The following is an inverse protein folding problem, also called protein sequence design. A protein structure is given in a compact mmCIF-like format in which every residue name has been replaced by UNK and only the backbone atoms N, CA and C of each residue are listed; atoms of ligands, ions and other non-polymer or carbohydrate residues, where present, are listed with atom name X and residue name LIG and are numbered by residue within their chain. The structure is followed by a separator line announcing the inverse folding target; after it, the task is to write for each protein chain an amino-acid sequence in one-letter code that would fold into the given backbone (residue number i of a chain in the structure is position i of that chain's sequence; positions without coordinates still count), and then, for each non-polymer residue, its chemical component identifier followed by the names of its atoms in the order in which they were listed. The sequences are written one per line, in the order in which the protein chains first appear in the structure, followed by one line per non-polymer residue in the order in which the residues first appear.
data_IF_440766823592
#
_entry.id   IF_440766823592
#
_cell.length_a   1.000
_cell.length_b   1.000
_cell.length_c   1.000
_cell.angle_alpha   90.00
_cell.angle_beta   90.00
_cell.angle_gamma   90.00
#
_symmetry.space_group_name_H-M   'P 1'
#
loop_
_entity.id
_entity.type
_entity.pdbx_description
1 polymer ?
#
# COMPACT_ATOMS: atom_id res chain seq x y z
N UNK A 1 -62.04 -9.97 28.75
CA UNK A 1 -62.45 -8.53 27.97
C UNK A 1 -61.55 -7.67 28.74
N UNK A 2 -60.06 -8.04 27.77
CA UNK A 2 -58.64 -7.35 28.90
C UNK A 2 -58.27 -6.53 28.03
N UNK A 3 -57.96 -7.31 26.61
CA UNK A 3 -56.80 -7.12 25.69
C UNK A 3 -57.55 -5.64 24.73
N UNK A 4 -58.95 -5.40 24.87
CA UNK A 4 -59.24 -3.86 23.90
C UNK A 4 -58.53 -2.89 24.50
N UNK A 5 -58.48 -2.78 25.38
CA UNK A 5 -58.46 -1.34 26.33
C UNK A 5 -57.32 -0.97 26.59
N UNK A 6 -56.01 -1.66 26.15
CA UNK A 6 -54.77 -1.34 26.13
C UNK A 6 -54.52 -0.53 25.29
N UNK A 7 -54.38 -0.30 23.70
CA UNK A 7 -54.61 -0.09 22.55
C UNK A 7 -54.81 1.43 22.41
N UNK A 8 -55.38 2.07 23.37
CA UNK A 8 -56.02 3.31 23.03
C UNK A 8 -55.46 4.39 23.60
N UNK A 9 -54.22 3.99 24.38
CA UNK A 9 -53.43 5.16 25.32
C UNK A 9 -51.69 4.92 24.79
N UNK A 10 -51.74 4.00 24.06
CA UNK A 10 -49.82 3.96 23.45
C UNK A 10 -50.07 5.15 22.72
N UNK A 11 -48.70 6.45 23.13
CA UNK A 11 -48.62 7.33 22.19
C UNK A 11 -47.40 6.97 21.37
N UNK A 12 -48.17 7.75 20.03
CA UNK A 12 -47.61 7.45 18.65
C UNK A 12 -46.11 7.91 18.51
N UNK A 13 -45.99 8.79 18.96
CA UNK A 13 -44.13 9.48 19.34
C UNK A 13 -43.41 8.16 20.10
N UNK A 14 -44.26 7.10 20.85
CA UNK A 14 -43.26 6.33 21.50
C UNK A 14 -43.27 4.84 20.58
N UNK A 15 -44.14 4.66 19.69
CA UNK A 15 -43.97 3.48 18.81
C UNK A 15 -43.23 3.74 17.39
N UNK A 16 -43.44 5.21 17.07
CA UNK A 16 -42.10 5.48 15.82
C UNK A 16 -40.73 5.32 16.35
N UNK A 17 -40.69 5.65 18.17
CA UNK A 17 -39.30 5.96 18.41
C UNK A 17 -39.04 4.51 18.57
N UNK A 18 -39.80 3.01 18.75
CA UNK A 18 -39.10 1.72 18.81
C UNK A 18 -39.31 1.47 17.50
N UNK A 19 -39.51 1.90 16.50
CA UNK A 19 -39.58 1.22 15.10
C UNK A 19 -38.23 1.82 14.37
N UNK A 20 -37.91 3.12 15.06
CA UNK A 20 -36.56 3.38 14.48
C UNK A 20 -35.63 2.96 15.23
N UNK A 21 -35.68 2.87 16.68
CA UNK A 21 -34.76 1.63 17.21
C UNK A 21 -34.42 0.30 16.74
N UNK A 22 -35.76 -0.09 16.60
CA UNK A 22 -35.46 -1.88 15.97
C UNK A 22 -34.92 -1.69 14.71
N UNK A 23 -35.73 -0.79 13.40
CA UNK A 23 -35.09 -0.81 12.47
C UNK A 23 -33.32 -0.48 12.16
N UNK A 24 -32.98 0.42 13.27
CA UNK A 24 -31.18 1.01 13.26
C UNK A 24 -30.79 -0.37 13.89
N UNK A 25 -31.49 -1.10 14.90
CA UNK A 25 -30.47 -2.11 15.53
C UNK A 25 -30.27 -3.32 14.36
N UNK A 26 -31.34 -3.74 13.72
CA UNK A 26 -31.38 -4.67 12.38
C UNK A 26 -30.69 -4.52 11.40
N UNK A 27 -30.46 -3.15 11.14
CA UNK A 27 -29.81 -2.41 9.85
C UNK A 27 -28.29 -2.91 10.56
N UNK A 28 -27.84 -2.12 11.61
CA UNK A 28 -26.20 -2.27 12.29
C UNK A 28 -25.92 -3.92 12.35
N UNK A 29 -26.82 -4.78 12.58
CA UNK A 29 -26.61 -5.89 12.61
C UNK A 29 -26.62 -6.94 11.26
N UNK A 30 -27.33 -6.40 10.25
CA UNK A 30 -26.89 -7.02 9.32
C UNK A 30 -25.40 -6.37 8.36
N UNK A 31 -25.56 -5.43 8.25
CA UNK A 31 -24.10 -4.15 8.05
C UNK A 31 -22.80 -5.07 8.82
N UNK A 32 -23.01 -5.29 10.10
CA UNK A 32 -21.65 -5.85 10.68
C UNK A 32 -21.67 -7.54 9.99
N UNK A 33 -22.55 -8.29 9.86
CA UNK A 33 -22.42 -9.37 9.70
C UNK A 33 -22.23 -9.53 8.13
N UNK A 34 -22.52 -8.57 6.68
CA UNK A 34 -21.98 -8.35 5.82
C UNK A 34 -20.65 -8.06 5.53
N UNK A 35 -19.93 -7.18 6.74
CA UNK A 35 -18.65 -6.65 6.49
C UNK A 35 -17.75 -7.87 6.78
N UNK A 36 -18.29 -9.45 7.89
CA UNK A 36 -17.54 -10.37 7.88
C UNK A 36 -17.05 -10.84 6.50
N UNK A 37 -17.83 -10.90 5.73
CA UNK A 37 -17.79 -11.38 4.39
C UNK A 37 -16.70 -10.60 3.29
N UNK A 38 -16.36 -9.11 3.44
CA UNK A 38 -15.91 -8.28 3.21
C UNK A 38 -14.36 -8.88 3.47
N UNK A 39 -14.15 -8.82 4.58
CA UNK A 39 -12.83 -9.25 5.03
C UNK A 39 -11.85 -10.12 4.68
N UNK A 40 -12.49 -11.39 3.96
CA UNK A 40 -11.99 -12.25 2.79
C UNK A 40 -11.49 -11.80 1.74
N UNK A 41 -12.85 -9.92 1.09
CA UNK A 41 -12.17 -10.09 0.20
C UNK A 41 -11.48 -8.99 0.19
N UNK A 42 -10.98 -8.47 1.24
CA UNK A 42 -10.14 -7.36 1.75
C UNK A 42 -8.68 -7.80 1.72
N UNK A 43 -8.69 -8.97 2.30
CA UNK A 43 -7.23 -9.74 2.40
C UNK A 43 -6.78 -10.64 1.38
N UNK A 44 -7.83 -10.88 -0.04
CA UNK A 44 -7.49 -11.11 -1.25
C UNK A 44 -7.09 -10.21 -2.20
N UNK A 45 -7.59 -9.17 -2.18
CA UNK A 45 -6.97 -7.90 -2.53
C UNK A 45 -5.57 -7.26 -2.29
N UNK A 46 -5.41 -7.41 -0.77
CA UNK A 46 -4.14 -7.19 -0.86
C UNK A 46 -3.16 -8.15 -0.81
N UNK A 47 -3.02 -9.11 -0.82
CA UNK A 47 -2.25 -10.43 -1.14
C UNK A 47 -2.25 -10.54 -2.99
N UNK A 48 -2.92 -10.02 -3.87
CA UNK A 48 -3.29 -9.85 -4.67
C UNK A 48 -2.26 -8.77 -5.35
N UNK A 49 -2.40 -7.56 -4.72
CA UNK A 49 -2.02 -6.43 -4.61
C UNK A 49 -0.02 -5.95 -4.55
N UNK A 50 0.09 -7.39 -3.24
CA UNK A 50 1.47 -7.90 -2.94
C UNK A 50 2.31 -8.41 -3.80
N UNK A 51 1.36 -9.36 -4.55
CA UNK A 51 2.55 -10.33 -5.78
C UNK A 51 2.36 -9.44 -6.84
N UNK A 52 1.14 -8.62 -7.28
CA UNK A 52 1.66 -7.57 -8.82
C UNK A 52 2.72 -6.60 -8.30
N UNK A 53 2.79 -5.54 -6.99
CA UNK A 53 3.60 -5.03 -6.68
C UNK A 53 5.26 -5.23 -7.19
N UNK A 54 5.35 -6.64 -7.22
CA UNK A 54 7.03 -6.87 -7.18
C UNK A 54 7.20 -6.32 -8.51
N UNK A 55 6.62 -6.81 -9.82
CA UNK A 55 7.46 -6.92 -10.96
C UNK A 55 7.46 -4.91 -11.05
N UNK A 56 6.54 -4.13 -10.02
CA UNK A 56 6.47 -2.74 -9.97
C UNK A 56 8.09 -1.72 -10.39
N UNK A 57 8.79 -2.64 -9.79
CA UNK A 57 10.35 -2.77 -9.25
C UNK A 57 11.12 -3.00 -10.48
N UNK A 58 10.56 -3.91 -11.38
CA UNK A 58 11.57 -4.40 -12.43
C UNK A 58 11.94 -4.00 -13.73
N UNK A 59 12.84 -3.15 -13.80
CA UNK A 59 12.93 -2.77 -15.92
C UNK A 59 12.97 -4.00 -16.28
N UNK A 60 12.98 -4.12 -17.69
CA UNK A 60 13.03 -5.26 -18.60
C UNK A 60 14.67 -5.41 -18.23
N UNK A 61 15.06 -7.23 -18.55
CA UNK A 61 16.20 -7.33 -18.31
C UNK A 61 17.48 -7.13 -19.37
N UNK A 62 16.96 -6.64 -20.05
CA UNK A 62 18.05 -5.97 -21.29
C UNK A 62 18.59 -4.67 -20.78
N UNK A 63 17.71 -3.67 -19.49
CA UNK A 63 17.76 -2.48 -19.21
C UNK A 63 19.10 -2.43 -18.32
N UNK A 64 18.69 -3.71 -17.28
CA UNK A 64 19.46 -3.93 -16.24
C UNK A 64 21.27 -4.23 -16.10
N UNK A 65 21.53 -3.15 -16.75
CA UNK A 65 23.25 -3.62 -16.66
C UNK A 65 24.03 -2.82 -15.71
N UNK A 66 24.70 -3.33 -15.28
CA UNK A 66 25.16 -2.94 -14.31
C UNK A 66 26.73 -1.95 -14.60
N UNK A 67 26.40 -0.88 -14.62
CA UNK A 67 26.74 0.36 -14.72
C UNK A 67 26.54 1.25 -15.69
N UNK A 68 25.45 0.59 -16.45
CA UNK A 68 25.04 1.59 -17.27
C UNK A 68 23.36 2.40 -17.32
N UNK A 69 23.19 3.33 -17.47
CA UNK A 69 21.68 3.71 -17.38
C UNK A 69 20.79 3.06 -18.19
N UNK A 70 19.58 2.86 -17.82
CA UNK A 70 18.67 2.21 -18.71
C UNK A 70 18.11 3.56 -19.63
N UNK A 71 17.21 2.82 -20.87
CA UNK A 71 16.75 3.91 -21.60
C UNK A 71 15.20 4.65 -21.23
N UNK A 72 15.56 6.29 -21.27
CA UNK A 72 14.54 6.75 -21.21
C UNK A 72 12.84 6.15 -21.13
N UNK A 73 12.95 5.67 -22.82
CA UNK A 73 12.13 4.92 -23.39
C UNK A 73 11.11 3.73 -22.54
N UNK A 74 12.26 3.02 -22.49
CA UNK A 74 11.91 1.70 -21.36
C UNK A 74 11.34 2.13 -20.23
N UNK A 75 12.33 3.13 -19.51
CA UNK A 75 11.62 4.11 -18.31
C UNK A 75 10.41 4.62 -18.59
N UNK A 76 10.13 5.41 -19.37
CA UNK A 76 8.98 5.56 -19.82
C UNK A 76 7.69 4.67 -19.69
N UNK A 77 8.07 3.75 -20.76
CA UNK A 77 6.64 2.52 -20.99
C UNK A 77 6.47 1.62 -19.52
N UNK A 78 7.56 1.20 -18.85
CA UNK A 78 7.60 0.71 -17.34
C UNK A 78 6.33 1.42 -16.55
N UNK A 79 6.88 2.80 -16.69
CA UNK A 79 5.98 3.66 -15.74
C UNK A 79 4.58 3.67 -15.62
N UNK A 80 4.45 3.31 -17.53
CA UNK A 80 2.71 3.38 -17.82
C UNK A 80 2.33 2.32 -17.36
N UNK A 81 2.79 1.13 -17.92
CA UNK A 81 2.38 0.00 -17.38
C UNK A 81 2.12 -0.14 -15.73
N UNK A 82 3.11 0.14 -15.11
CA UNK A 82 3.13 0.42 -13.53
C UNK A 82 1.74 0.90 -13.43
N UNK A 83 1.40 1.97 -13.89
CA UNK A 83 0.26 3.09 -13.46
C UNK A 83 -1.20 2.10 -13.76
N UNK A 84 -0.94 1.31 -15.42
CA UNK A 84 -1.85 0.45 -15.00
C UNK A 84 -2.20 -0.32 -14.25
N UNK A 85 -1.20 -1.49 -13.75
CA UNK A 85 -1.59 -2.11 -12.59
C UNK A 85 -2.13 -1.25 -11.46
N UNK A 86 -1.55 -0.35 -10.95
CA UNK A 86 -1.49 -0.20 -9.83
C UNK A 86 -3.07 0.82 -9.60
N UNK A 87 -3.69 1.17 -10.50
CA UNK A 87 -4.96 1.69 -10.62
C UNK A 87 -6.10 0.80 -10.54
N UNK A 88 -5.54 -0.53 -10.44
CA UNK A 88 -6.73 -1.17 -10.10
C UNK A 88 -7.13 -1.86 -8.80
N UNK A 89 -5.87 -1.17 -7.91
CA UNK A 89 -5.57 -1.48 -6.61
C UNK A 89 -5.59 -0.59 -5.86
N UNK A 90 -4.84 0.59 -5.92
CA UNK A 90 -5.54 2.12 -5.48
C UNK A 90 -6.45 3.10 -6.13
N UNK A 91 -7.32 3.88 -5.03
CA UNK A 91 -8.50 4.87 -5.31
C UNK A 91 -7.61 5.63 -5.84
N UNK A 92 -8.31 6.31 -6.81
CA UNK A 92 -8.36 7.34 -7.60
C UNK A 92 -9.13 8.43 -7.11
N UNK A 93 -9.04 9.81 -7.03
CA UNK A 93 -9.78 10.59 -6.73
C UNK A 93 -9.08 11.57 -7.52
N UNK A 94 -10.18 12.74 -7.73
CA UNK A 94 -9.94 14.21 -8.30
C UNK A 94 -9.47 15.02 -7.60
N UNK A 95 -8.46 14.79 -6.76
CA UNK A 95 -7.75 15.38 -6.13
C UNK A 95 -5.96 15.30 -6.09
N UNK A 96 -5.19 16.24 -6.06
CA UNK A 96 -3.60 15.68 -6.35
C UNK A 96 -2.87 14.86 -5.47
N UNK A 97 -3.62 14.53 -4.25
CA UNK A 97 -3.01 13.45 -3.14
C UNK A 97 -3.98 11.98 -3.11
N UNK A 98 -4.45 11.89 -4.22
CA UNK A 98 -4.96 10.67 -4.25
C UNK A 98 -3.83 9.12 -4.06
N UNK A 99 -4.34 7.98 -3.50
CA UNK A 99 -2.90 6.97 -3.58
C UNK A 99 -2.65 6.56 -4.79
N UNK A 100 -3.64 6.63 -5.67
CA UNK A 100 -2.59 6.17 -7.74
C UNK A 100 -1.54 7.37 -7.54
N UNK A 101 -1.76 8.65 -7.57
CA UNK A 101 -1.00 10.21 -7.80
C UNK A 101 -0.30 9.75 -6.99
N UNK A 102 0.31 9.06 -5.63
CA UNK A 102 1.24 9.55 -4.30
C UNK A 102 2.03 7.93 -5.31
N UNK A 103 1.12 6.74 -5.22
CA UNK A 103 2.26 5.89 -5.78
C UNK A 103 2.83 6.06 -7.23
N UNK A 104 2.36 6.79 -8.05
CA UNK A 104 2.58 6.88 -9.27
C UNK A 104 3.77 7.91 -9.29
N UNK A 105 3.75 8.93 -8.04
CA UNK A 105 5.05 9.95 -8.18
C UNK A 105 6.56 9.49 -6.97
N UNK A 106 5.72 8.28 -6.05
CA UNK A 106 6.60 7.35 -6.04
C UNK A 106 7.52 6.62 -6.25
N UNK A 107 6.78 5.80 -7.61
CA UNK A 107 7.67 4.98 -8.62
C UNK A 107 8.29 5.97 -9.62
N UNK A 108 7.72 7.18 -10.05
CA UNK A 108 8.86 8.05 -10.95
C UNK A 108 10.20 8.49 -9.79
N UNK A 109 9.91 8.61 -8.20
CA UNK A 109 11.19 9.02 -7.84
C UNK A 109 12.00 7.97 -8.02
N UNK A 110 11.52 6.81 -7.59
CA UNK A 110 11.99 5.10 -7.61
C UNK A 110 12.91 5.10 -8.95
N UNK A 111 12.29 5.46 -10.17
CA UNK A 111 13.08 4.95 -11.21
C UNK A 111 14.47 5.88 -11.23
N UNK A 112 13.83 7.25 -10.77
CA UNK A 112 14.64 8.32 -11.19
C UNK A 112 16.06 8.33 -10.20
N UNK A 113 16.48 7.86 -9.08
CA UNK A 113 17.17 7.81 -8.24
C UNK A 113 18.02 6.76 -8.57
N UNK A 114 17.21 5.41 -8.92
CA UNK A 114 18.21 4.26 -9.62
C UNK A 114 18.77 4.65 -10.35
N UNK A 115 18.49 5.21 -11.73
CA UNK A 115 19.25 5.45 -12.50
C UNK A 115 20.07 6.76 -12.71
N UNK A 116 19.93 7.86 -11.56
CA UNK A 116 21.60 8.35 -11.12
C UNK A 116 22.56 7.55 -10.45
N UNK A 117 21.61 6.13 -9.92
CA UNK A 117 22.94 5.57 -9.28
C UNK A 117 23.43 4.10 -9.93
N UNK A 118 22.68 4.26 -11.19
CA UNK A 118 23.01 2.89 -12.03
C UNK A 118 22.86 1.69 -11.24
N UNK A 119 21.60 1.53 -10.53
CA UNK A 119 20.98 0.46 -9.58
C UNK A 119 20.30 0.28 -9.80
N UNK A 120 19.88 -1.77 -9.60
CA UNK A 120 18.36 -1.83 -10.19
C UNK A 120 17.77 -3.28 -9.45
N UNK A 121 16.78 -2.96 -8.91
CA UNK A 121 15.83 -4.06 -8.46
C UNK A 121 16.27 -5.32 -9.93
N UNK A 122 16.35 -6.55 -9.29
CA UNK A 122 16.52 -7.40 -10.52
C UNK A 122 15.82 -8.59 -10.10
N UNK A 123 15.52 -8.80 -8.90
CA UNK A 123 14.06 -9.61 -8.03
C UNK A 123 13.54 -8.64 -7.47
N UNK A 124 11.93 -9.15 -7.10
CA UNK A 124 10.87 -8.46 -5.51
C UNK A 124 10.32 -9.14 -5.42
N UNK A 125 10.01 -9.50 -4.19
CA UNK A 125 9.11 -10.29 -4.07
C UNK A 125 8.15 -9.91 -2.40
N UNK A 126 6.98 -9.56 -2.84
CA UNK A 126 6.11 -9.06 -1.11
C UNK A 126 5.50 -10.37 -1.01
N UNK A 127 5.76 -10.79 0.17
CA UNK A 127 5.26 -11.95 1.27
C UNK A 127 4.28 -11.13 2.26
N UNK A 128 2.65 -11.15 2.12
CA UNK A 128 1.97 -10.91 2.92
C UNK A 128 2.38 -12.14 4.39
N UNK A 129 2.93 -11.29 5.36
CA UNK A 129 2.96 -12.10 6.25
C UNK A 129 1.85 -12.39 7.63
N UNK A 130 1.32 -11.41 7.86
CA UNK A 130 -0.05 -10.98 8.39
C UNK A 130 -1.25 -9.89 7.78
N UNK A 131 -2.25 -10.34 7.94
CA UNK A 131 -3.39 -9.12 7.80
C UNK A 131 -4.22 -9.34 9.01
N UNK A 132 -4.25 -8.31 9.48
CA UNK A 132 -4.85 -8.43 10.77
C UNK A 132 -5.84 -7.00 11.28
N UNK A 133 -6.74 -7.11 12.50
CA UNK A 133 -7.27 -5.37 12.92
C UNK A 133 -8.11 -5.13 11.61
N UNK A 134 -9.03 -6.07 10.67
CA UNK A 134 -9.30 -5.61 10.08
C UNK A 134 -11.01 -4.61 10.52
N UNK A 135 -11.23 -3.43 10.66
CA UNK A 135 -11.92 -2.97 11.27
C UNK A 135 -12.82 -2.41 10.46
N UNK A 136 -14.33 -2.01 10.37
CA UNK A 136 -14.93 -1.09 9.29
C UNK A 136 -14.94 0.24 10.00
N UNK A 137 -14.63 1.58 9.20
CA UNK A 137 -14.40 3.18 9.53
C UNK A 137 -15.51 3.63 9.26
N UNK A 138 -16.11 2.95 8.33
CA UNK A 138 -17.45 3.81 7.83
C UNK A 138 -18.10 3.04 6.70
N UNK A 139 -19.31 3.16 5.97
CA UNK A 139 -20.01 2.60 4.76
C UNK A 139 -18.80 2.67 3.83
N UNK A 140 -18.69 1.88 3.04
CA UNK A 140 -17.10 1.17 2.28
C UNK A 140 -16.39 1.65 2.73
N UNK A 141 -16.30 1.96 4.23
CA UNK A 141 -14.65 2.12 4.06
C UNK A 141 -14.04 0.90 5.76
N UNK A 142 -12.64 0.33 5.11
CA UNK A 142 -12.06 0.01 6.63
C UNK A 142 -10.70 0.38 6.78
N UNK A 143 -10.26 -0.17 7.78
CA UNK A 143 -8.75 -0.15 8.06
C UNK A 143 -7.84 -1.54 8.14
N UNK A 144 -6.94 -1.57 8.23
CA UNK A 144 -6.27 -2.89 8.56
C UNK A 144 -4.81 -2.60 8.92
N UNK A 145 -4.76 -3.99 9.43
CA UNK A 145 -2.95 -3.78 9.61
C UNK A 145 -2.26 -4.89 9.01
N UNK A 146 -1.23 -4.34 8.01
CA UNK A 146 -0.54 -5.39 7.06
C UNK A 146 1.10 -5.82 7.46
N UNK A 147 1.11 -7.03 8.01
CA UNK A 147 2.65 -6.72 7.98
C UNK A 147 3.17 -7.69 6.41
N UNK A 148 4.41 -6.88 6.00
CA UNK A 148 4.62 -7.54 4.79
C UNK A 148 6.45 -7.56 4.54
N UNK A 149 6.77 -9.05 3.97
CA UNK A 149 8.06 -9.57 3.90
C UNK A 149 8.26 -9.13 2.73
N UNK A 150 9.47 -8.66 2.36
CA UNK A 150 10.38 -8.10 1.22
C UNK A 150 11.48 -8.57 0.87
N UNK A 151 11.79 -9.48 -0.13
CA UNK A 151 12.91 -9.87 -0.61
C UNK A 151 13.32 -9.57 -1.77
N UNK A 152 14.75 -8.97 -1.93
CA UNK A 152 15.14 -8.12 -3.23
C UNK A 152 16.56 -9.08 -4.09
N UNK A 153 16.73 -8.88 -4.62
CA UNK A 153 18.17 -9.24 -5.59
C UNK A 153 18.06 -7.81 -6.15
N UNK A 154 19.27 -7.47 -6.17
CA UNK A 154 19.61 -5.86 -6.98
C UNK A 154 21.00 -5.84 -7.58
N UNK A 155 21.12 -4.99 -8.32
CA UNK A 155 23.11 -4.52 -8.78
C UNK A 155 22.88 -2.90 -7.96
N UNK A 156 23.91 -2.92 -7.49
CA UNK A 156 24.30 -1.85 -6.41
C UNK A 156 23.25 -2.12 -5.64
N UNK A 157 22.77 -0.86 -4.64
CA UNK A 157 21.65 -0.13 -3.68
C UNK A 157 21.02 0.92 -4.36
N UNK A 158 19.85 -0.12 -4.66
CA UNK A 158 18.73 0.58 -5.32
C UNK A 158 17.73 1.23 -4.08
N UNK A 159 16.67 1.97 -4.91
CA UNK A 159 15.54 2.42 -4.29
C UNK A 159 14.74 1.48 -4.60
N UNK A 160 13.08 1.55 -3.73
CA UNK A 160 12.44 0.48 -4.05
C UNK A 160 11.20 0.94 -3.80
N UNK A 161 10.22 0.52 -4.38
CA UNK A 161 8.34 0.97 -3.80
C UNK A 161 7.43 -0.13 -3.09
N UNK A 162 7.27 0.04 -2.13
CA UNK A 162 7.03 -0.68 -0.63
C UNK A 162 5.44 -1.37 -1.00
N UNK A 163 4.64 -0.95 -1.87
CA UNK A 163 3.18 -1.05 -1.98
C UNK A 163 2.49 0.48 -2.09
N UNK A 164 3.18 1.19 -1.39
CA UNK A 164 2.51 3.08 -1.69
C UNK A 164 3.49 3.76 -1.41
N UNK A 165 4.53 3.52 -1.31
CA UNK A 165 6.09 4.51 -1.00
C UNK A 165 7.35 3.82 -1.58
N UNK A 166 7.93 5.16 -1.83
CA UNK A 166 9.52 4.88 -2.22
C UNK A 166 10.32 4.14 -0.51
N UNK A 167 11.25 3.55 -0.44
CA UNK A 167 12.45 3.08 0.39
C UNK A 167 13.67 2.63 -0.14
N UNK A 168 14.76 3.10 0.52
CA UNK A 168 15.99 3.33 0.21
C UNK A 168 16.82 1.76 0.74
N UNK A 169 17.67 1.80 0.33
CA UNK A 169 18.04 0.26 0.87
C UNK A 169 19.34 0.94 1.98
N UNK A 170 19.83 1.81 1.16
CA UNK A 170 21.26 2.59 2.12
C UNK A 170 21.25 3.96 2.81
N UNK A 171 20.32 4.37 3.35
CA UNK A 171 19.49 5.56 3.44
C UNK A 171 19.77 5.38 5.11
N UNK A 172 21.21 5.43 5.44
CA UNK A 172 21.39 6.40 6.67
C UNK A 172 20.43 7.72 6.45
N UNK A 173 19.36 7.57 7.24
CA UNK A 173 18.78 8.90 7.61
C UNK A 173 19.52 10.15 7.97
N UNK A 174 19.80 10.94 6.76
CA UNK A 174 20.91 11.66 7.26
C UNK A 174 19.90 13.23 7.72
N UNK A 175 20.14 13.52 9.18
CA UNK A 175 19.07 14.01 9.73
C UNK A 175 19.42 15.54 9.30
N UNK A 176 18.41 16.44 9.95
CA UNK A 176 18.36 17.95 9.07
C UNK A 176 19.60 18.37 9.87
N UNK A 177 20.75 18.72 9.72
CA UNK A 177 22.04 18.87 10.38
C UNK A 177 23.04 18.04 9.97
N UNK A 178 22.85 17.03 9.38
CA UNK A 178 24.16 15.85 8.78
C UNK A 178 24.75 16.75 7.84
N UNK A 179 25.97 16.64 7.38
CA UNK A 179 27.33 17.73 6.79
C UNK A 179 26.69 16.90 5.32
N UNK A 180 26.42 17.46 4.55
CA UNK A 180 26.05 17.58 2.96
C UNK A 180 27.38 16.69 2.15
N UNK A 181 27.05 15.54 1.29
CA UNK A 181 28.23 15.03 0.74
C UNK A 181 28.95 15.68 0.42
N UNK A 182 30.53 15.68 0.24
CA UNK A 182 31.74 17.11 -0.14
C UNK A 182 31.03 17.03 -1.34
N UNK A 183 31.00 18.57 -2.14
CA UNK A 183 30.90 18.90 -3.52
C UNK A 183 32.43 18.67 -4.08
N UNK A 184 31.97 17.74 -5.04
CA UNK A 184 32.63 16.62 -5.18
C UNK A 184 32.93 15.67 -5.62
N UNK A 185 32.75 15.24 -4.45
CA UNK A 185 32.58 13.32 -4.27
C UNK A 185 31.98 12.67 -5.32
N UNK A 186 33.20 11.82 -6.38
CA UNK A 186 32.64 11.03 -7.28
C UNK A 186 31.75 9.67 -7.01
N UNK A 187 30.12 9.83 -6.91
CA UNK A 187 29.18 8.59 -6.95
C UNK A 187 30.13 7.52 -7.74
N UNK A 188 30.50 6.57 -7.11
CA UNK A 188 31.61 5.73 -7.22
C UNK A 188 29.95 4.28 -7.83
N UNK A 189 30.12 4.61 -8.81
CA UNK A 189 28.62 3.23 -9.47
C UNK A 189 28.85 1.97 -8.95
N UNK A 190 27.98 1.85 -8.11
CA UNK A 190 28.42 0.01 -6.83
C UNK A 190 27.38 -0.86 -8.49
N UNK A 191 28.61 -1.56 -8.49
CA UNK A 191 27.61 -2.61 -9.56
C UNK A 191 28.29 -3.91 -8.84
N UNK A 192 28.23 -4.31 -7.40
CA UNK A 192 28.23 -5.45 -6.91
C UNK A 192 26.57 -6.06 -6.79
N UNK A 193 26.31 -7.50 -6.47
CA UNK A 193 25.09 -7.37 -5.98
C UNK A 193 24.71 -8.31 -4.96
N UNK A 194 23.70 -7.72 -4.98
CA UNK A 194 22.96 -8.23 -2.96
C UNK A 194 21.60 -8.30 -2.77
N UNK A 195 21.35 -9.04 -1.98
CA UNK A 195 20.26 -9.89 -1.39
C UNK A 195 20.06 -9.04 -0.27
N UNK A 196 18.72 -8.00 -0.39
CA UNK A 196 18.07 -7.83 0.84
C UNK A 196 16.48 -7.90 1.09
N UNK A 197 16.45 -8.35 2.49
CA UNK A 197 15.31 -9.03 3.38
C UNK A 197 14.68 -8.02 4.20
N UNK A 198 13.61 -7.67 4.14
CA UNK A 198 12.97 -6.77 5.15
C UNK A 198 11.57 -7.22 5.70
N UNK A 199 11.49 -5.89 6.71
CA UNK A 199 9.71 -6.80 7.37
C UNK A 199 9.31 -5.33 7.92
N UNK A 200 8.00 -4.82 7.40
CA UNK A 200 7.46 -3.76 7.71
C UNK A 200 5.79 -3.97 8.05
N UNK A 201 5.49 -3.35 8.96
CA UNK A 201 3.82 -3.14 8.83
C UNK A 201 3.43 -1.82 8.72
N UNK A 202 2.41 -1.96 7.77
CA UNK A 202 1.20 -0.70 7.53
C UNK A 202 0.28 -0.75 8.98
N UNK A 203 0.23 -0.11 9.82
CA UNK A 203 -0.51 -0.10 11.11
C UNK A 203 -2.14 0.50 10.85
N UNK A 204 -2.19 1.30 9.62
CA UNK A 204 -3.39 2.10 9.47
C UNK A 204 -3.80 1.69 7.96
N UNK A 205 -3.53 0.77 7.10
CA UNK A 205 -3.71 0.72 5.46
C UNK A 205 -5.22 0.96 5.80
N UNK A 206 -5.68 2.32 4.75
CA UNK A 206 -6.87 2.86 4.45
C UNK A 206 -7.36 2.51 3.50
N UNK A 207 -8.57 1.58 3.54
CA UNK A 207 -9.56 0.77 2.37
C UNK A 207 -10.42 1.26 1.99
N UNK A 208 -11.20 1.53 0.57
CA UNK A 208 -11.91 1.90 0.77
C UNK A 208 -12.87 1.10 -0.85
N UNK A 209 -14.22 0.61 -0.76
CA UNK A 209 -14.83 0.09 -1.54
C UNK A 209 -15.68 1.32 -2.92
N UNK A 210 -14.87 0.82 -3.84
CA UNK A 210 -15.01 1.69 -5.23
C UNK A 210 -15.68 1.02 -6.18
N UNK A 211 -17.00 1.44 -6.55
CA UNK A 211 -17.63 0.21 -7.50
C UNK A 211 -17.57 -1.58 -7.23
N UNK A 212 -17.90 -1.65 -6.25
CA UNK A 212 -17.58 -2.85 -5.22
C UNK A 212 -16.52 -3.62 -5.31
N UNK A 213 -15.44 -3.21 -5.59
CA UNK A 213 -14.03 -3.44 -5.83
C UNK A 213 -13.46 -2.80 -3.99
N UNK A 214 -12.70 -3.34 -3.21
CA UNK A 214 -11.82 -3.04 -2.55
C UNK A 214 -10.66 -2.09 -3.18
N UNK A 215 -9.71 -1.16 -2.76
CA UNK A 215 -9.04 -0.26 -2.79
C UNK A 215 -7.67 0.27 -1.78
N UNK A 216 -6.69 0.10 -1.91
CA UNK A 216 -6.43 1.30 -0.75
C UNK A 216 -6.09 2.81 -1.35
N UNK A 217 -6.68 3.35 -0.14
CA UNK A 217 -6.93 4.92 -0.35
C UNK A 217 -5.61 5.48 0.72
N UNK A 218 -4.67 4.61 1.22
CA UNK A 218 -3.77 5.28 2.46
C UNK A 218 -3.35 4.61 3.08
N UNK A 219 -2.07 5.23 3.93
CA UNK A 219 -1.25 4.43 5.15
C UNK A 219 -1.32 5.01 6.18
N UNK A 220 -1.81 5.31 7.44
CA UNK A 220 -1.45 5.91 8.51
C UNK A 220 0.52 5.72 9.09
N UNK A 221 0.68 5.34 8.33
CA UNK A 221 2.41 5.34 8.41
C UNK A 221 2.89 4.09 8.24
N UNK A 222 4.29 3.75 8.19
CA UNK A 222 4.90 2.89 8.04
C UNK A 222 5.74 2.19 9.42
N UNK A 223 5.37 1.07 10.20
CA UNK A 223 6.04 0.91 11.14
C UNK A 223 7.32 -0.35 10.49
N UNK A 224 8.87 0.28 11.31
CA UNK A 224 9.63 -0.63 10.92
C UNK A 224 10.03 -1.78 11.95
N UNK A 225 9.35 -3.32 11.74
CA UNK A 225 9.95 -3.86 12.43
C UNK A 225 11.02 -4.59 12.50
N UNK A 226 11.69 -4.32 11.47
CA UNK A 226 13.42 -4.39 11.15
C UNK A 226 14.24 -3.40 10.76
N UNK A 227 15.23 -3.54 11.23
CA UNK A 227 16.64 -2.69 10.21
C UNK A 227 16.95 -3.55 9.56
N UNK A 228 16.26 -3.32 7.73
CA UNK A 228 16.88 -4.58 6.98
C UNK A 228 18.13 -4.97 6.67
N UNK A 229 18.32 -6.13 6.00
CA UNK A 229 19.43 -7.11 6.03
C UNK A 229 19.75 -6.71 4.67
N UNK A 230 21.13 -6.16 4.35
CA UNK A 230 21.87 -6.24 3.40
C UNK A 230 22.58 -7.46 3.53
N UNK A 231 22.86 -8.27 2.23
CA UNK A 231 24.30 -9.63 2.18
C UNK A 231 24.89 -8.93 0.69
N UNK A 232 25.85 -8.90 0.72
CA UNK A 232 26.56 -8.83 -0.72
C UNK A 232 26.90 -10.21 -1.40
N UNK A 233 26.64 -10.61 -2.52
CA UNK A 233 26.50 -12.08 -2.49
C UNK A 233 28.17 -12.28 -3.26
#
# INVERSE_FOLDING_TARGET
MIARNVMRRVNRGIVLAVILVVGLISYLIYDNARFGTEKIAIQNMITEYAKAAGDLNILPAQEQKAGESPSNDAIRKKLQENRAVISKYLTEQNSYNSALDHATRSLDNVFSDNTAKNAYVTECEYTITSVKNIKKTGPKHATAEITVQVQLKTIGKPSFFTLISNHYIDEQYYGYGDPHKPEGSVEIVDTKRYTYTWEFTMYNATLVKQAGKWKFAGTGGLGYNTNGKLVEE
#
